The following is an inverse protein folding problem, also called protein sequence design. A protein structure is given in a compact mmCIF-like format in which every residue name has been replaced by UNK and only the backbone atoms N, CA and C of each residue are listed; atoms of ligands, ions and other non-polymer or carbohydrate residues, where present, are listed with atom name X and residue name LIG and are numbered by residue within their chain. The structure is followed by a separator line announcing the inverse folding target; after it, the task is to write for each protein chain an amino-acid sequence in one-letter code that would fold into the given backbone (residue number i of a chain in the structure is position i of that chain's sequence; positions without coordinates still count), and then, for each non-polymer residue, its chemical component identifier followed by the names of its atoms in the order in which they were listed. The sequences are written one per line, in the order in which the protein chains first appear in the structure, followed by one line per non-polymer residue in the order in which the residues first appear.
data_IF_040571519864
#
_entry.id   IF_040571519864
#
_cell.length_a   1.000
_cell.length_b   1.000
_cell.length_c   1.000
_cell.angle_alpha   90.00
_cell.angle_beta   90.00
_cell.angle_gamma   90.00
#
_symmetry.space_group_name_H-M   'P 1'
#
loop_
_entity.id
_entity.type
_entity.pdbx_description
1 polymer ?
#
# COMPACT_ATOMS: atom_id res chain seq x y z
N UNK A 1 -22.44 -18.13 9.90
CA UNK A 1 -21.94 -17.26 11.00
C UNK A 1 -20.97 -18.06 11.48
N UNK A 2 -20.69 -18.85 11.93
CA UNK A 2 -19.35 -19.41 12.46
C UNK A 2 -18.33 -18.85 11.87
N UNK A 3 -18.02 -18.98 10.62
CA UNK A 3 -16.85 -18.98 9.95
C UNK A 3 -16.41 -17.03 9.68
N UNK A 4 -17.43 -16.71 9.37
CA UNK A 4 -17.19 -15.27 9.86
C UNK A 4 -16.59 -14.46 11.14
N UNK A 5 -17.55 -14.77 12.47
CA UNK A 5 -17.15 -14.90 13.55
C UNK A 5 -15.43 -15.31 13.76
N UNK A 6 -14.71 -16.60 12.72
CA UNK A 6 -13.36 -17.09 13.31
C UNK A 6 -12.20 -16.21 12.48
N UNK A 7 -13.19 -15.48 11.41
CA UNK A 7 -11.95 -14.86 10.36
C UNK A 7 -12.29 -13.45 11.65
N UNK A 8 -13.33 -12.94 12.26
CA UNK A 8 -13.31 -11.51 12.92
C UNK A 8 -12.15 -11.45 14.12
N UNK A 9 -12.25 -12.94 14.67
CA UNK A 9 -11.37 -13.12 15.60
C UNK A 9 -9.75 -13.12 15.15
N UNK A 10 -9.43 -13.97 14.32
CA UNK A 10 -8.43 -14.01 13.69
C UNK A 10 -8.05 -13.27 13.32
N UNK A 11 -8.45 -12.34 12.75
CA UNK A 11 -7.61 -10.56 12.37
C UNK A 11 -7.97 -10.03 13.62
N UNK A 12 -8.59 -9.65 14.53
CA UNK A 12 -8.48 -9.23 15.56
C UNK A 12 -7.09 -9.49 16.90
N UNK A 13 -6.76 -11.00 16.97
CA UNK A 13 -5.86 -11.55 17.34
C UNK A 13 -4.50 -11.23 16.39
N UNK A 14 -4.29 -11.12 15.11
CA UNK A 14 -3.23 -10.41 14.21
C UNK A 14 -3.17 -9.19 14.75
N UNK A 15 -3.82 -8.02 14.64
CA UNK A 15 -3.87 -6.83 14.55
C UNK A 15 -2.85 -6.35 16.25
N UNK A 16 -3.35 -7.35 17.54
CA UNK A 16 -2.40 -7.20 18.62
C UNK A 16 -1.14 -8.17 18.31
N UNK A 17 -1.11 -8.42 17.12
CA UNK A 17 -0.01 -9.70 17.53
C UNK A 17 1.21 -8.49 16.31
N UNK A 18 0.85 -8.17 15.30
CA UNK A 18 1.45 -6.93 14.34
C UNK A 18 2.04 -5.88 15.89
N UNK A 19 3.00 -5.60 15.67
CA UNK A 19 3.74 -4.31 15.84
C UNK A 19 3.27 -2.53 16.05
N UNK A 20 2.81 -2.72 16.68
CA UNK A 20 2.29 -0.95 16.93
C UNK A 20 2.16 0.06 15.24
N UNK A 21 3.55 0.18 15.92
CA UNK A 21 4.48 1.11 15.19
C UNK A 21 4.50 0.30 13.78
N UNK A 22 4.41 -0.67 13.12
CA UNK A 22 4.50 -1.58 11.59
C UNK A 22 2.89 -1.07 11.44
N UNK A 23 2.07 -1.35 12.02
CA UNK A 23 1.04 -1.29 11.04
C UNK A 23 0.53 0.01 11.29
N UNK A 24 1.17 1.13 12.30
CA UNK A 24 0.40 2.57 11.74
C UNK A 24 1.65 2.86 10.73
N UNK A 25 2.79 2.69 10.21
CA UNK A 25 3.47 3.05 9.34
C UNK A 25 2.34 2.76 7.99
N UNK A 26 2.04 1.11 8.30
CA UNK A 26 1.73 0.48 6.69
C UNK A 26 0.25 1.16 6.61
N UNK A 27 -0.53 1.71 7.81
CA UNK A 27 -2.02 2.05 7.59
C UNK A 27 -1.47 3.70 7.02
N UNK A 28 -0.71 4.41 7.46
CA UNK A 28 -0.40 5.59 6.91
C UNK A 28 0.53 5.93 5.89
N UNK A 29 1.24 5.01 5.21
CA UNK A 29 1.62 5.26 4.19
C UNK A 29 0.67 4.78 2.90
N UNK A 30 -0.15 3.78 3.06
CA UNK A 30 -1.32 3.63 2.09
C UNK A 30 -2.13 4.83 1.98
N UNK A 31 -2.90 5.38 3.13
CA UNK A 31 -3.23 6.52 2.96
C UNK A 31 -2.81 7.80 2.04
N UNK A 32 -1.38 7.76 2.96
CA UNK A 32 -0.74 8.65 1.80
C UNK A 32 -0.21 8.82 0.62
N UNK A 33 0.11 7.37 -0.24
CA UNK A 33 0.31 7.37 -1.02
C UNK A 33 -0.81 7.14 -1.97
N UNK A 34 -2.31 7.10 -1.60
CA UNK A 34 -3.51 7.46 -2.41
C UNK A 34 -3.98 8.88 -2.89
N UNK A 35 -3.58 9.66 -1.22
CA UNK A 35 -3.72 11.26 -1.54
C UNK A 35 -3.02 11.73 -3.02
N UNK A 36 -1.28 11.09 -2.30
CA UNK A 36 -0.52 12.06 -3.32
C UNK A 36 -0.73 11.42 -4.68
N UNK A 37 -1.09 10.42 -5.05
CA UNK A 37 -1.69 10.15 -6.27
C UNK A 37 -2.33 10.70 -7.40
N UNK A 38 -3.39 11.93 -6.60
CA UNK A 38 -3.80 12.74 -7.21
C UNK A 38 -2.49 13.96 -8.11
N UNK A 39 -1.62 13.78 -8.04
CA UNK A 39 -0.55 14.73 -8.37
C UNK A 39 0.43 13.90 -9.34
N UNK A 40 0.23 14.58 -10.52
CA UNK A 40 1.29 14.19 -11.34
C UNK A 40 2.76 14.82 -11.26
N UNK A 41 3.58 13.84 -11.42
CA UNK A 41 5.05 14.16 -11.71
C UNK A 41 5.77 15.08 -12.56
N UNK A 42 5.89 15.85 -13.16
CA UNK A 42 6.91 16.57 -14.63
C UNK A 42 7.90 15.66 -14.88
N UNK A 43 7.81 15.26 -15.82
CA UNK A 43 9.01 14.11 -16.39
C UNK A 43 9.55 14.97 -17.56
N UNK A 44 10.67 14.94 -18.02
CA UNK A 44 11.63 15.28 -18.93
C UNK A 44 10.79 15.33 -20.42
N UNK A 45 10.29 13.71 -20.37
CA UNK A 45 9.98 12.91 -21.88
C UNK A 45 8.40 13.06 -21.55
N UNK A 46 7.46 13.19 -22.58
CA UNK A 46 6.22 13.05 -23.22
C UNK A 46 5.27 11.94 -22.93
N UNK A 47 6.25 10.81 -22.85
CA UNK A 47 6.19 9.25 -22.85
C UNK A 47 5.85 8.77 -21.53
N UNK A 48 6.95 9.56 -20.33
CA UNK A 48 7.15 8.91 -19.24
C UNK A 48 5.86 10.28 -18.38
N UNK A 49 5.25 9.00 -17.52
CA UNK A 49 4.39 9.93 -16.42
C UNK A 49 4.26 9.11 -15.27
N UNK A 50 4.43 9.39 -14.15
CA UNK A 50 4.14 9.14 -12.37
C UNK A 50 3.74 9.92 -12.10
N UNK A 51 2.91 9.69 -10.95
CA UNK A 51 2.10 9.72 -10.06
C UNK A 51 3.06 9.97 -8.50
N UNK A 52 2.60 11.25 -7.49
CA UNK A 52 3.47 11.30 -6.38
C UNK A 52 3.22 10.68 -5.04
N UNK A 53 2.17 9.32 -5.99
CA UNK A 53 1.88 8.30 -4.74
C UNK A 53 3.54 7.62 -4.49
N UNK A 54 3.95 7.33 -5.51
CA UNK A 54 5.59 6.85 -5.61
C UNK A 54 6.51 7.08 -4.20
N UNK A 55 6.84 8.24 -3.81
CA UNK A 55 6.97 8.86 -2.87
C UNK A 55 7.10 7.93 -1.51
N UNK A 56 6.11 7.63 -1.70
CA UNK A 56 5.30 6.50 -0.05
C UNK A 56 5.46 5.38 -0.24
N UNK A 57 4.47 4.61 -1.29
CA UNK A 57 4.42 3.50 -1.68
C UNK A 57 5.32 2.35 -1.20
N UNK A 58 6.61 2.74 -1.24
CA UNK A 58 7.97 1.75 -0.98
C UNK A 58 7.85 1.43 0.44
N UNK A 59 7.42 2.03 1.09
CA UNK A 59 6.77 1.97 2.88
C UNK A 59 5.88 0.89 2.86
N UNK A 60 4.79 1.07 2.16
CA UNK A 60 3.48 0.06 2.42
C UNK A 60 4.48 -1.16 2.08
N UNK A 61 4.82 -1.38 0.71
CA UNK A 61 5.35 -2.96 0.28
C UNK A 61 6.41 -3.22 1.47
N UNK A 62 7.14 -2.63 1.79
CA UNK A 62 8.27 -3.18 2.99
C UNK A 62 7.31 -3.50 4.42
N UNK A 63 6.78 -2.59 4.86
CA UNK A 63 5.89 -3.26 6.02
C UNK A 63 5.23 -4.37 5.67
N UNK A 64 4.35 -4.45 4.31
CA UNK A 64 4.17 -6.02 3.66
C UNK A 64 4.58 -7.31 3.98
N UNK A 65 5.82 -6.40 3.23
CA UNK A 65 7.11 -7.81 2.71
C UNK A 65 7.43 -8.39 4.51
N UNK A 66 7.92 -7.80 5.23
CA UNK A 66 8.24 -7.95 7.10
C UNK A 66 7.13 -8.58 7.38
N UNK A 67 5.80 -8.23 7.04
CA UNK A 67 4.43 -9.05 7.74
C UNK A 67 4.51 -10.21 7.08
N UNK A 68 4.36 -10.11 5.86
CA UNK A 68 4.53 -11.57 5.19
C UNK A 68 5.24 -12.94 5.54
N UNK A 69 6.52 -12.24 5.75
CA UNK A 69 7.59 -12.98 6.26
C UNK A 69 8.21 -13.59 7.77
N UNK A 70 7.43 -12.52 8.14
CA UNK A 70 6.99 -13.16 9.24
C UNK A 70 5.84 -14.06 10.01
N UNK A 71 4.58 -13.22 9.81
CA UNK A 71 3.00 -13.92 9.93
C UNK A 71 2.79 -14.76 8.78
N UNK A 72 3.34 -14.83 7.98
CA UNK A 72 3.04 -15.79 6.27
C UNK A 72 2.22 -14.98 5.41
N UNK A 73 1.44 -15.30 4.24
CA UNK A 73 0.85 -14.47 3.37
C UNK A 73 -0.50 -13.91 3.54
N UNK A 74 -1.23 -15.23 4.27
CA UNK A 74 -2.94 -15.23 4.63
C UNK A 74 -2.81 -13.65 5.48
N UNK A 75 -1.94 -13.81 7.01
CA UNK A 75 -1.82 -12.66 7.39
C UNK A 75 -1.52 -11.61 6.60
N UNK A 76 -0.56 -11.07 5.97
CA UNK A 76 0.01 -9.96 5.37
C UNK A 76 -1.68 -9.52 4.41
N UNK A 77 -2.33 -10.42 3.62
CA UNK A 77 -3.46 -10.27 3.05
C UNK A 77 -4.77 -9.74 4.20
N UNK A 78 -4.60 -10.02 5.52
CA UNK A 78 -5.73 -9.77 6.15
C UNK A 78 -5.44 -8.17 6.64
N UNK A 79 -4.00 -7.55 7.24
CA UNK A 79 -3.52 -6.54 6.99
C UNK A 79 -3.87 -5.68 6.10
N UNK A 80 -3.38 -6.12 4.66
CA UNK A 80 -3.93 -5.28 4.10
C UNK A 80 -5.31 -4.47 3.81
N UNK A 81 -6.16 -6.12 3.91
CA UNK A 81 -7.78 -5.75 3.77
C UNK A 81 -8.29 -4.78 4.85
N UNK A 82 -7.33 -4.76 6.06
CA UNK A 82 -7.66 -3.72 7.18
C UNK A 82 -6.86 -2.45 6.90
N UNK A 83 -6.08 -2.38 5.80
CA UNK A 83 -5.47 -0.89 5.57
C UNK A 83 -6.28 -0.47 4.51
N UNK A 84 -6.64 -1.05 3.68
CA UNK A 84 -7.89 -0.89 2.64
C UNK A 84 -8.95 -0.26 3.33
N UNK A 85 -9.68 -0.94 4.14
CA UNK A 85 -11.09 -0.42 5.00
C UNK A 85 -10.72 1.13 5.66
N UNK A 86 -9.76 1.16 6.11
CA UNK A 86 -9.46 2.21 6.98
C UNK A 86 -9.09 3.52 5.90
N UNK A 87 -8.39 3.30 4.93
CA UNK A 87 -8.28 3.83 3.83
C UNK A 87 -9.57 4.49 3.00
N UNK A 88 -10.62 3.63 2.65
CA UNK A 88 -12.28 3.64 2.31
C UNK A 88 -12.75 4.41 3.49
N UNK A 89 -12.93 4.26 4.59
CA UNK A 89 -12.88 5.01 5.94
C UNK A 89 -12.85 6.58 5.64
N UNK A 90 -11.06 7.17 5.40
CA UNK A 90 -10.74 8.19 5.29
C UNK A 90 -11.44 8.70 4.09
N UNK A 91 -11.76 8.09 3.10
CA UNK A 91 -12.27 8.31 1.47
C UNK A 91 -12.98 9.42 2.02
N UNK A 92 -14.27 8.66 2.48
CA UNK A 92 -15.35 9.06 3.08
C UNK A 92 -15.61 10.29 4.09
N UNK A 93 -14.74 10.16 4.68
CA UNK A 93 -14.64 11.15 5.79
C UNK A 93 -13.95 12.51 4.93
N UNK A 94 -12.89 12.68 3.97
CA UNK A 94 -12.92 13.44 3.30
C UNK A 94 -13.58 13.93 2.19
N UNK A 95 -14.40 12.97 1.13
CA UNK A 95 -15.51 13.37 0.80
C UNK A 95 -16.66 14.21 1.61
N UNK A 96 -17.20 13.29 2.62
CA UNK A 96 -18.22 14.54 3.61
C UNK A 96 -17.78 15.58 4.29
N UNK A 97 -16.05 15.79 4.51
CA UNK A 97 -15.93 17.21 4.59
C UNK A 97 -15.73 18.10 3.10
N UNK A 98 -15.67 17.64 2.20
CA UNK A 98 -15.61 18.51 0.90
C UNK A 98 -17.29 19.06 0.77
N UNK A 99 -18.04 18.61 1.72
CA UNK A 99 -19.37 19.32 1.46
C UNK A 99 -19.74 20.11 2.28
N UNK A 100 -18.95 20.07 3.41
CA UNK A 100 -19.34 20.99 4.83
C UNK A 100 -18.96 22.58 3.89
N UNK A 101 -19.84 23.91 4.16
CA UNK A 101 -19.81 24.88 3.96
C UNK A 101 -18.89 25.59 4.68
N UNK A 102 -17.61 26.10 4.16
CA UNK A 102 -17.09 26.49 4.56
C UNK A 102 -16.10 27.06 3.92
N UNK A 103 -14.90 27.76 3.96
CA UNK A 103 -13.65 28.25 3.49
C UNK A 103 -12.30 27.74 4.20
N UNK A 104 -10.97 26.98 3.15
CA UNK A 104 -9.81 26.63 3.66
C UNK A 104 -8.90 27.81 3.65
N UNK A 105 -8.03 27.43 4.87
CA UNK A 105 -7.30 28.67 5.51
C UNK A 105 -6.64 29.35 4.35
N UNK A 106 -5.96 28.75 2.67
CA UNK A 106 -5.28 29.57 1.98
C UNK A 106 -6.47 30.76 1.41
N UNK A 107 -7.62 30.01 1.23
CA UNK A 107 -8.53 30.78 0.44
C UNK A 107 -8.79 32.67 1.45
N UNK A 108 -8.38 32.47 2.45
CA UNK A 108 -8.36 34.25 3.23
C UNK A 108 -7.35 35.22 2.25
N UNK A 109 -6.70 34.51 0.87
CA UNK A 109 -5.96 35.60 0.12
C UNK A 109 -7.36 36.37 -1.05
N UNK A 110 -7.12 37.65 -0.87
CA UNK A 110 -7.72 38.28 -1.91
C UNK A 110 -8.03 37.97 -3.09
N UNK A 111 -9.58 37.71 -3.56
CA UNK A 111 -9.48 37.01 -5.02
C UNK A 111 -8.96 35.30 -5.12
N UNK A 112 -8.71 35.20 -4.19
CA UNK A 112 -8.35 33.24 -4.00
C UNK A 112 -9.26 32.42 -3.86
N UNK A 113 -10.20 32.77 -2.73
CA UNK A 113 -11.33 32.01 -2.54
C UNK A 113 -12.03 31.18 -3.09
N UNK A 114 -12.84 31.54 -4.26
CA UNK A 114 -13.34 30.77 -5.52
C UNK A 114 -12.63 29.62 -5.97
N UNK A 115 -10.94 29.97 -6.25
CA UNK A 115 -10.34 29.18 -6.74
C UNK A 115 -9.68 27.95 -6.35
N UNK A 116 -9.27 28.57 -4.79
CA UNK A 116 -8.44 27.26 -3.92
C UNK A 116 -9.50 26.72 -3.07
N UNK A 117 -11.01 27.29 -2.85
CA UNK A 117 -11.88 26.14 -2.43
C UNK A 117 -11.87 25.28 -3.25
N UNK A 118 -12.49 25.86 -4.35
CA UNK A 118 -12.87 24.31 -5.44
C UNK A 118 -11.81 23.82 -5.71
N UNK A 119 -10.35 23.91 -5.92
CA UNK A 119 -9.55 23.21 -6.32
C UNK A 119 -9.26 22.17 -4.98
N UNK A 120 -9.30 22.95 -3.67
CA UNK A 120 -9.27 21.65 -2.52
C UNK A 120 -10.31 20.80 -2.58
N UNK A 121 -11.31 21.01 -2.68
CA UNK A 121 -12.65 20.39 -1.94
C UNK A 121 -12.82 19.37 -3.44
N UNK A 122 -12.38 19.51 -4.88
CA UNK A 122 -11.81 18.99 -5.86
C UNK A 122 -11.23 17.80 -5.96
N UNK A 123 -9.70 18.12 -4.89
CA UNK A 123 -8.72 17.17 -4.83
C UNK A 123 -8.85 15.85 -3.65
N UNK A 124 -9.52 16.81 -2.41
CA UNK A 124 -9.75 15.97 -1.25
C UNK A 124 -10.85 15.26 -1.44
N UNK A 125 -11.64 15.63 -1.82
CA UNK A 125 -13.69 14.88 -1.65
C UNK A 125 -13.76 14.84 -3.17
N UNK A 126 -13.24 15.21 -4.11
CA UNK A 126 -14.13 15.24 -6.00
C UNK A 126 -13.49 14.08 -6.11
N UNK A 127 -11.94 13.08 -6.04
CA UNK A 127 -11.29 12.03 -6.07
C UNK A 127 -11.67 10.65 -5.88
N UNK A 128 -12.89 10.91 -5.60
CA UNK A 128 -13.34 9.63 -5.37
C UNK A 128 -12.66 7.84 -6.04
N UNK A 129 -12.86 8.48 -7.44
CA UNK A 129 -12.49 7.68 -8.11
C UNK A 129 -10.98 7.10 -8.66
N UNK A 130 -10.31 8.01 -8.19
CA UNK A 130 -8.46 8.34 -7.83
C UNK A 130 -8.47 7.02 -6.82
N UNK A 131 -9.05 7.21 -5.51
CA UNK A 131 -9.10 6.02 -4.12
C UNK A 131 -9.95 5.06 -4.54
N UNK A 132 -11.14 4.67 -5.57
CA UNK A 132 -11.40 3.76 -5.49
C UNK A 132 -10.14 2.71 -6.49
N UNK A 133 -9.57 3.61 -7.71
CA UNK A 133 -8.69 2.97 -8.41
C UNK A 133 -7.66 2.44 -7.65
N UNK A 134 -7.03 3.14 -6.80
CA UNK A 134 -6.32 3.09 -5.95
C UNK A 134 -6.05 1.49 -4.99
N UNK A 135 -7.93 1.69 -4.69
CA UNK A 135 -7.98 0.57 -3.55
C UNK A 135 -7.79 -0.48 -4.20
N UNK A 136 -8.47 -0.87 -5.48
CA UNK A 136 -8.37 -2.09 -6.58
C UNK A 136 -7.15 -2.33 -6.96
N UNK A 137 -6.05 -1.55 -7.23
CA UNK A 137 -4.34 -1.64 -7.47
C UNK A 137 -3.97 -2.28 -6.42
N UNK A 138 -4.25 -1.60 -5.25
CA UNK A 138 -3.52 -1.69 -3.84
C UNK A 138 -3.46 -3.24 -3.43
N UNK A 139 -5.19 -3.40 -3.82
CA UNK A 139 -5.49 -5.02 -3.75
C UNK A 139 -4.96 -6.11 -4.35
N UNK A 140 -5.01 -5.88 -5.89
CA UNK A 140 -4.26 -6.69 -6.79
C UNK A 140 -3.41 -6.87 -6.14
N UNK A 141 -2.08 -5.35 -6.11
CA UNK A 141 -0.52 -5.80 -5.99
C UNK A 141 -0.35 -6.80 -4.84
N UNK A 142 -1.17 -6.08 -3.11
CA UNK A 142 -1.04 -7.05 -2.46
C UNK A 142 -0.93 -8.42 -2.48
N UNK A 143 -2.58 -8.88 -3.32
CA UNK A 143 -2.58 -10.32 -3.68
C UNK A 143 -1.02 -10.69 -4.15
N UNK A 144 -0.72 -10.33 -5.63
CA UNK A 144 0.14 -10.91 -6.06
C UNK A 144 1.56 -10.91 -5.53
N UNK A 145 2.00 -9.41 -4.78
CA UNK A 145 2.82 -9.49 -3.95
C UNK A 145 2.86 -10.78 -2.84
N UNK A 146 2.03 -10.92 -1.95
CA UNK A 146 2.02 -11.73 -0.84
C UNK A 146 2.17 -13.09 -1.45
N UNK A 147 2.01 -13.48 -2.68
CA UNK A 147 1.52 -14.56 -3.41
C UNK A 147 3.35 -15.16 -3.56
N UNK A 148 3.83 -13.97 -4.46
CA UNK A 148 4.79 -14.53 -5.11
C UNK A 148 6.03 -14.36 -4.32
N UNK A 149 5.84 -13.70 -3.19
CA UNK A 149 6.48 -13.56 -1.77
C UNK A 149 6.92 -15.12 -1.24
N UNK A 150 5.67 -15.46 -0.90
CA UNK A 150 4.96 -16.77 -0.57
C UNK A 150 6.04 -17.83 -1.18
N UNK A 151 5.65 -18.40 -2.66
CA UNK A 151 6.21 -18.75 -3.95
C UNK A 151 7.81 -18.75 -3.79
N UNK A 152 8.31 -17.96 -3.95
CA UNK A 152 9.58 -17.65 -3.67
C UNK A 152 10.28 -18.26 -2.54
N UNK A 153 9.39 -18.16 -1.26
CA UNK A 153 10.21 -18.45 0.17
C UNK A 153 9.99 -20.22 0.24
N UNK A 154 8.81 -20.91 -0.58
CA UNK A 154 9.22 -22.40 -0.75
C UNK A 154 10.58 -22.84 -1.59
N UNK A 155 11.15 -22.21 -2.63
CA UNK A 155 12.07 -22.01 -3.12
C UNK A 155 13.43 -21.77 -2.57
N UNK A 156 13.63 -20.78 -1.68
CA UNK A 156 14.53 -20.26 -0.95
C UNK A 156 14.56 -21.09 -0.09
N UNK A 157 15.82 -21.46 0.58
CA UNK A 157 15.54 -22.66 1.75
C UNK A 157 15.37 -20.54 3.13
N UNK A 158 14.42 -20.63 3.28
CA UNK A 158 14.55 -20.06 4.50
C UNK A 158 15.10 -18.54 4.81
N UNK A 159 14.47 -17.33 5.20
CA UNK A 159 14.83 -16.30 5.84
C UNK A 159 16.12 -16.35 6.49
N UNK A 160 16.82 -16.77 6.43
CA UNK A 160 17.93 -16.96 7.43
C UNK A 160 19.37 -16.36 7.09
N UNK A 161 19.12 -15.52 5.84
CA UNK A 161 20.31 -15.24 5.38
C UNK A 161 19.79 -13.94 4.75
N UNK A 162 20.40 -12.87 4.48
CA UNK A 162 20.23 -11.58 3.79
C UNK A 162 19.82 -11.76 2.55
N UNK A 163 20.62 -12.56 1.34
CA UNK A 163 20.29 -12.44 0.69
C UNK A 163 19.37 -13.38 -0.19
N UNK A 164 18.96 -14.45 0.67
CA UNK A 164 17.66 -14.60 0.37
C UNK A 164 16.31 -13.93 0.92
N UNK A 165 16.29 -13.21 2.32
CA UNK A 165 15.50 -12.04 2.30
C UNK A 165 15.28 -11.06 1.10
N UNK A 166 16.39 -10.55 0.94
CA UNK A 166 16.74 -9.52 -0.28
C UNK A 166 16.35 -10.06 -1.34
N UNK A 167 16.23 -11.46 -2.33
CA UNK A 167 15.97 -12.37 -3.66
C UNK A 167 14.14 -11.70 -3.44
N UNK A 168 13.83 -12.53 -2.29
CA UNK A 168 12.50 -12.05 -2.17
C UNK A 168 11.44 -11.38 -2.28
N UNK A 169 12.37 -10.23 -1.72
CA UNK A 169 12.16 -8.74 -1.40
C UNK A 169 11.69 -8.41 -2.99
N UNK A 170 12.58 -8.46 -3.15
CA UNK A 170 13.22 -7.42 -4.76
C UNK A 170 12.19 -7.93 -6.07
N UNK A 171 12.03 -9.60 -6.27
CA UNK A 171 11.15 -10.00 -6.84
C UNK A 171 9.46 -9.49 -7.03
N UNK A 172 9.16 -10.47 -5.52
CA UNK A 172 8.06 -9.97 -5.08
C UNK A 172 7.59 -8.44 -5.09
N UNK A 173 8.16 -7.66 -4.53
CA UNK A 173 7.88 -6.27 -4.65
C UNK A 173 8.53 -5.49 -5.96
N UNK A 174 8.83 -5.76 -6.81
CA UNK A 174 8.63 -5.54 -8.06
C UNK A 174 7.83 -5.99 -9.18
N UNK A 175 7.32 -7.25 -8.95
CA UNK A 175 6.06 -7.72 -9.63
C UNK A 175 4.76 -7.15 -9.22
N UNK A 176 4.65 -7.03 -7.55
CA UNK A 176 3.54 -6.46 -6.95
C UNK A 176 3.49 -4.73 -7.29
N UNK A 177 4.23 -4.02 -7.62
CA UNK A 177 4.96 -2.82 -8.04
C UNK A 177 4.08 -2.57 -9.33
N UNK A 178 4.76 -3.66 -9.92
CA UNK A 178 4.05 -3.66 -11.20
C UNK A 178 2.63 -3.58 -11.62
N UNK A 179 2.11 -4.17 -10.89
CA UNK A 179 0.80 -4.65 -10.88
C UNK A 179 0.05 -3.54 -10.58
N UNK A 180 0.75 -2.90 -9.30
CA UNK A 180 -0.01 -1.97 -8.62
C UNK A 180 -0.38 -0.47 -9.61
N UNK A 181 0.78 0.05 -10.18
CA UNK A 181 1.08 1.09 -11.36
C UNK A 181 -0.11 0.71 -12.25
N UNK A 182 0.02 -0.78 -13.19
CA UNK A 182 -0.40 -0.53 -13.97
C UNK A 182 -2.05 -0.67 -13.91
N UNK A 183 -2.08 -1.04 -13.09
CA UNK A 183 -3.64 -1.38 -12.67
C UNK A 183 -4.32 0.33 -12.22
N UNK A 184 -3.76 0.80 -11.30
CA UNK A 184 -3.78 2.19 -11.15
C UNK A 184 -4.34 2.98 -12.55
N UNK A 185 -3.11 3.11 -13.20
CA UNK A 185 -2.77 3.79 -14.59
C UNK A 185 -3.79 3.19 -15.30
N UNK A 186 -4.20 1.72 -15.82
CA UNK A 186 -5.84 1.82 -16.62
C UNK A 186 -7.00 1.82 -15.56
N UNK A 187 -7.18 1.82 -15.23
CA UNK A 187 -8.22 2.42 -14.31
C UNK A 187 -8.64 3.58 -13.87
N UNK A 188 -7.24 4.66 -13.40
CA UNK A 188 -8.00 5.99 -13.32
C UNK A 188 -7.05 6.79 -14.37
N UNK A 189 -5.87 6.66 -14.19
CA UNK A 189 -4.90 7.70 -15.08
C UNK A 189 -5.47 7.91 -16.93
N UNK A 190 -5.35 6.60 -17.66
CA UNK A 190 -6.09 5.99 -18.67
C UNK A 190 -7.79 6.89 -18.60
N UNK A 191 -8.88 6.68 -17.40
CA UNK A 191 -10.33 6.70 -17.98
C UNK A 191 -10.77 8.12 -17.98
N UNK A 192 -9.64 8.86 -16.58
CA UNK A 192 -9.78 10.22 -15.91
C UNK A 192 -8.65 11.10 -16.15
N UNK A 193 -7.26 10.69 -16.71
CA UNK A 193 -6.28 11.82 -16.81
C UNK A 193 -5.87 11.99 -18.54
N UNK A 194 -6.50 10.96 -19.13
CA UNK A 194 -6.42 11.22 -20.58
C UNK A 194 -5.31 10.31 -20.79
N UNK A 195 -4.43 9.98 -20.40
CA UNK A 195 -2.84 8.83 -20.59
C UNK A 195 -3.39 7.69 -21.37
N UNK A 196 -2.09 7.87 -22.39
CA UNK A 196 -2.14 6.95 -23.37
C UNK A 196 -2.09 5.08 -22.84
N UNK A 197 -2.28 4.03 -23.71
CA UNK A 197 -1.67 3.03 -23.18
C UNK A 197 -0.32 2.58 -22.66
N UNK A 198 0.28 3.63 -23.73
CA UNK A 198 1.96 3.55 -23.85
C UNK A 198 2.48 4.14 -22.47
N UNK A 199 2.17 5.13 -21.95
CA UNK A 199 2.05 5.80 -20.80
C UNK A 199 1.70 4.93 -19.99
N UNK A 200 0.75 4.81 -19.43
CA UNK A 200 0.33 3.65 -18.85
C UNK A 200 1.18 2.68 -18.10
N UNK A 201 1.62 1.66 -19.20
CA UNK A 201 2.86 0.70 -19.41
C UNK A 201 3.86 0.93 -18.85
N UNK A 202 4.84 2.46 -19.61
CA UNK A 202 6.09 3.15 -19.15
C UNK A 202 5.77 3.54 -17.63
N UNK A 203 4.72 3.96 -16.92
CA UNK A 203 4.34 4.20 -15.53
C UNK A 203 4.76 2.96 -14.94
N UNK A 204 4.24 2.13 -15.22
CA UNK A 204 4.26 0.78 -14.43
C UNK A 204 5.65 0.60 -14.58
N UNK A 205 6.60 0.70 -15.59
CA UNK A 205 8.13 -0.13 -16.07
C UNK A 205 8.55 1.04 -14.88
N UNK A 206 8.37 2.59 -14.70
CA UNK A 206 9.03 3.26 -14.32
C UNK A 206 9.01 3.39 -12.67
N UNK A 207 7.66 3.40 -12.29
CA UNK A 207 7.59 3.01 -10.64
C UNK A 207 7.87 1.65 -10.46
N UNK A 208 7.62 0.80 -10.95
CA UNK A 208 8.09 -0.40 -10.59
C UNK A 208 9.73 -0.21 -10.45
N UNK A 209 10.38 0.07 -11.16
CA UNK A 209 11.96 0.28 -11.29
C UNK A 209 12.32 1.53 -9.79
N UNK A 210 11.83 2.41 -9.95
CA UNK A 210 12.27 3.22 -8.72
C UNK A 210 11.59 2.78 -7.16
N UNK A 211 10.53 2.03 -7.01
CA UNK A 211 10.16 1.66 -5.82
C UNK A 211 10.89 0.46 -5.36
N UNK A 212 11.42 -0.47 -6.59
CA UNK A 212 12.74 -1.55 -5.97
C UNK A 212 13.83 -1.18 -6.01
N UNK A 213 14.04 -0.09 -6.55
CA UNK A 213 15.46 0.92 -5.83
C UNK A 213 15.35 1.56 -4.20
N UNK A 214 14.57 1.67 -3.96
CA UNK A 214 13.99 1.95 -2.50
C UNK A 214 13.55 0.58 -1.77
N UNK A 215 13.44 -0.02 -2.29
CA UNK A 215 13.37 -1.83 -1.82
C UNK A 215 14.64 -2.23 -1.69
N UNK A 216 15.64 -1.83 -2.25
CA UNK A 216 17.27 -2.24 -2.24
C UNK A 216 17.76 -1.54 -0.87
N UNK A 217 17.42 -0.08 -0.73
CA UNK A 217 17.92 0.27 0.20
C UNK A 217 17.56 0.61 1.44
N UNK A 218 16.05 0.38 1.40
CA UNK A 218 15.74 -0.26 2.53
C UNK A 218 15.47 -1.76 3.61
N UNK A 219 16.07 -2.18 2.28
CA UNK A 219 16.04 -3.78 2.40
C UNK A 219 16.75 -4.34 3.61
N UNK A 220 17.71 -3.69 4.17
CA UNK A 220 18.95 -4.39 5.11
C UNK A 220 18.09 -3.87 6.23
N UNK A 221 17.27 -2.81 6.90
CA UNK A 221 16.44 -2.49 8.25
C UNK A 221 15.44 -3.25 7.97
N UNK A 222 14.63 -3.01 7.08
CA UNK A 222 13.82 -4.63 7.05
C UNK A 222 13.83 -5.93 7.31
N UNK A 223 15.20 -6.40 7.06
CA UNK A 223 15.90 -7.46 7.45
C UNK A 223 16.11 -7.55 8.93
N UNK A 224 16.60 -6.62 9.71
CA UNK A 224 17.08 -6.74 10.42
C UNK A 224 15.62 -6.16 11.82
N UNK A 225 14.73 -5.87 11.32
CA UNK A 225 13.62 -5.85 11.97
C UNK A 225 12.73 -7.64 12.09
N UNK A 226 12.50 -8.09 10.64
CA UNK A 226 12.46 -9.46 10.93
C UNK A 226 13.15 -10.64 11.70
N UNK A 227 14.33 -10.19 11.47
CA UNK A 227 15.36 -10.52 12.76
C UNK A 227 15.44 -10.59 14.07
N UNK A 228 14.97 -9.31 14.63
CA UNK A 228 14.03 -9.11 16.02
C UNK A 228 13.10 -9.27 16.52
N UNK A 229 11.97 -9.70 15.17
CA UNK A 229 10.83 -10.16 15.56
C UNK A 229 10.75 -11.71 16.04
N UNK A 230 11.96 -12.40 15.31
CA UNK A 230 12.07 -14.09 15.20
C UNK A 230 12.70 -14.02 16.73
N UNK A 231 13.83 -13.23 16.79
CA UNK A 231 14.13 -13.04 18.40
C UNK A 231 13.36 -13.29 19.09
N UNK A 232 12.43 -11.95 19.48
CA UNK A 232 11.61 -11.79 20.65
C UNK A 232 10.27 -12.55 20.12
N UNK A 233 10.33 -13.35 19.57
CA UNK A 233 8.93 -14.21 19.56
C UNK A 233 7.84 -13.49 19.44
N UNK A 234 7.49 -12.18 18.79
CA UNK A 234 6.53 -11.38 18.18
C UNK A 234 5.44 -12.27 17.75
N UNK A 235 4.17 -12.02 17.96
CA UNK A 235 3.34 -11.92 17.40
C UNK A 235 2.52 -13.67 18.54
N UNK A 236 3.21 -13.91 19.48
CA UNK A 236 3.14 -15.23 20.46
C UNK A 236 1.96 -15.96 20.33
N UNK A 237 0.30 -14.87 20.36
CA UNK A 237 -0.49 -15.05 20.74
C UNK A 237 -1.52 -15.75 19.29
N UNK A 238 -1.11 -14.85 18.10
CA UNK A 238 -1.69 -14.94 16.83
C UNK A 238 -0.99 -16.39 16.59
N UNK A 239 0.17 -17.14 16.46
CA UNK A 239 0.45 -18.40 16.50
C UNK A 239 0.28 -19.26 17.21
N UNK A 240 -0.06 -19.07 18.23
CA UNK A 240 -0.69 -20.36 19.45
C UNK A 240 -2.32 -20.10 18.39
N UNK A 241 -3.30 -18.87 18.86
CA UNK A 241 -4.36 -19.06 18.00
C UNK A 241 -4.61 -19.87 17.00
N UNK A 242 -3.12 -19.95 15.51
CA UNK A 242 -3.40 -20.48 14.67
C UNK A 242 -3.58 -22.20 14.71
N UNK A 243 -2.37 -22.50 15.59
CA UNK A 243 -2.55 -24.13 15.77
C UNK A 243 -3.56 -24.71 16.56
N UNK A 244 -4.60 -23.91 17.34
CA UNK A 244 -5.57 -24.39 18.07
C UNK A 244 -6.72 -24.32 16.84
N UNK A 245 -6.94 -23.45 16.01
CA UNK A 245 -7.43 -23.54 15.17
C UNK A 245 -7.50 -24.36 13.80
N UNK A 246 -6.24 -24.92 13.85
CA UNK A 246 -5.67 -26.09 13.21
C UNK A 246 -6.50 -27.39 13.43
N UNK A 247 -6.92 -27.48 14.68
CA UNK A 247 -7.25 -29.15 14.86
C UNK A 247 -9.02 -29.08 15.00
#
# INVERSE_FOLDING_TARGET
MNRIKTEVKEVSVLLRSIPSLTMTLFIVSVITMNLLANKSINLPFSFMALDCGIVVSWLSFLCMDVITKHFGPKAATQASFVAVLVNLGMCLVFFLASKIPGVWGESYVEGAEAIINGALDGTIGGTWYVLFGSTIAFIVSAIVNNYTNSMLGKISNNNSDFKSYAFRSYVSTGIGQFCDNLTFALIVSHQFFGWTLVQCVVCAFTGMIVETLCEVIFSYPGFKILQNWQKNKVGREYFEYMKESSH
#
